data_IF_267950483378
#
_entry.id   IF_267950483378
#
_cell.length_a   1.000
_cell.length_b   1.000
_cell.length_c   1.000
_cell.angle_alpha   90.00
_cell.angle_beta   90.00
_cell.angle_gamma   90.00
#
_symmetry.space_group_name_H-M   'P 1'
#
loop_
_entity.id
_entity.type
_entity.pdbx_description
1 polymer ?
#
# COMPACT_ATOMS: atom_id res chain seq x y z
N UNK A 1 1.48 6.83 4.31
CA UNK A 1 1.29 7.77 5.68
C UNK A 1 2.37 7.11 6.11
N UNK A 2 3.86 7.68 6.39
CA UNK A 2 4.98 6.56 7.25
C UNK A 2 4.53 6.73 8.70
N UNK A 3 4.47 5.64 9.04
CA UNK A 3 4.64 5.61 10.93
C UNK A 3 6.29 5.80 11.41
N UNK A 4 6.27 6.91 11.66
CA UNK A 4 7.67 7.36 12.36
C UNK A 4 7.22 6.82 13.70
N UNK A 5 8.83 6.39 14.09
CA UNK A 5 8.98 6.41 15.53
C UNK A 5 8.39 7.57 16.59
N UNK A 6 8.31 8.84 15.69
CA UNK A 6 8.06 10.47 16.42
C UNK A 6 6.63 9.63 17.23
N UNK A 7 5.58 9.24 15.82
CA UNK A 7 4.38 9.03 16.00
C UNK A 7 3.99 8.09 17.87
N UNK A 8 5.16 6.76 17.89
CA UNK A 8 4.68 6.37 18.80
C UNK A 8 5.47 6.95 20.31
N UNK A 9 6.90 7.73 20.01
CA UNK A 9 6.53 8.25 21.58
C UNK A 9 5.56 9.63 21.58
N UNK A 10 4.89 10.03 20.70
CA UNK A 10 3.81 10.95 20.76
C UNK A 10 2.23 9.92 21.11
N UNK A 11 1.87 9.13 21.00
CA UNK A 11 1.16 8.07 21.44
C UNK A 11 1.62 7.92 22.77
N UNK A 12 2.94 7.73 23.64
CA UNK A 12 2.98 7.54 24.53
C UNK A 12 2.62 8.84 25.40
N UNK A 13 3.34 10.13 25.16
CA UNK A 13 3.21 10.88 25.18
C UNK A 13 1.59 11.95 25.76
N UNK A 14 0.97 11.76 24.79
CA UNK A 14 -0.70 12.27 24.74
C UNK A 14 -1.70 11.39 24.68
N UNK A 15 -1.11 9.72 24.67
CA UNK A 15 -2.24 8.82 24.92
C UNK A 15 -3.11 8.37 24.38
N UNK A 16 -3.03 9.30 23.27
CA UNK A 16 -3.53 8.42 21.87
C UNK A 16 -3.73 7.11 21.54
N UNK A 17 -4.40 6.50 20.90
CA UNK A 17 -4.71 5.37 19.93
C UNK A 17 -4.73 5.31 18.94
N UNK A 18 -3.23 4.56 18.50
CA UNK A 18 -2.96 4.77 16.91
C UNK A 18 -3.36 3.56 16.04
N UNK A 19 -3.98 3.90 15.18
CA UNK A 19 -4.56 2.92 14.26
C UNK A 19 -3.43 2.85 12.84
N UNK A 20 -3.07 1.98 12.18
CA UNK A 20 -2.36 1.66 11.50
C UNK A 20 -2.92 1.00 9.70
N UNK A 21 -3.50 1.60 8.93
CA UNK A 21 -3.94 1.15 8.14
C UNK A 21 -2.44 0.33 7.10
N UNK A 22 -2.35 -0.47 7.07
CA UNK A 22 -1.14 -1.51 6.01
C UNK A 22 -1.97 -2.19 4.68
N UNK A 23 -2.93 -1.28 4.28
CA UNK A 23 -3.59 -1.39 2.70
C UNK A 23 -2.48 -1.82 1.87
N UNK A 24 -1.58 -0.76 1.51
CA UNK A 24 -1.07 -0.51 0.64
C UNK A 24 0.76 -1.11 0.88
N UNK A 25 1.10 -1.38 2.02
CA UNK A 25 1.89 -1.68 3.03
C UNK A 25 2.00 -3.26 3.09
N UNK A 26 1.31 -3.86 3.68
CA UNK A 26 1.67 -4.96 3.62
C UNK A 26 1.61 -6.17 2.44
N UNK A 27 2.66 -6.88 2.72
CA UNK A 27 2.86 -7.83 1.96
C UNK A 27 4.33 -6.79 0.72
N UNK A 28 4.09 -5.47 1.10
CA UNK A 28 5.45 -4.97 0.21
C UNK A 28 6.27 -4.35 0.77
N UNK A 29 6.20 -3.31 1.77
CA UNK A 29 6.84 -2.91 2.40
C UNK A 29 7.85 -3.87 3.68
N UNK A 30 8.74 -3.16 4.00
CA UNK A 30 9.76 -3.77 5.23
C UNK A 30 10.56 -5.23 4.60
N UNK A 31 11.84 -5.44 5.15
CA UNK A 31 12.54 -6.26 4.65
C UNK A 31 11.98 -7.56 4.03
N UNK A 32 11.21 -8.34 4.66
CA UNK A 32 10.36 -9.79 4.49
C UNK A 32 8.67 -9.29 4.28
N UNK A 33 8.00 -8.20 3.87
CA UNK A 33 6.82 -7.94 3.57
C UNK A 33 5.80 -7.54 4.75
N UNK A 34 6.52 -6.99 5.90
CA UNK A 34 5.81 -6.94 6.66
C UNK A 34 5.11 -5.63 7.49
N UNK A 35 5.39 -5.08 5.96
CA UNK A 35 4.63 -3.42 6.10
C UNK A 35 5.46 -2.45 6.64
N UNK A 36 4.94 -1.42 7.17
CA UNK A 36 5.58 -0.23 7.89
C UNK A 36 6.33 -0.73 8.85
N UNK A 37 5.89 -1.18 9.53
CA UNK A 37 6.63 -1.60 11.40
C UNK A 37 7.67 -2.46 11.09
N UNK A 38 7.53 -3.19 10.24
CA UNK A 38 9.06 -3.66 9.61
C UNK A 38 10.10 -2.56 9.12
N UNK A 39 9.53 -2.30 8.45
CA UNK A 39 10.04 -1.12 7.45
C UNK A 39 11.38 0.14 8.30
N UNK A 40 9.78 0.46 9.14
CA UNK A 40 10.27 1.66 10.29
C UNK A 40 11.03 0.83 11.42
N UNK A 41 11.37 -0.17 11.82
CA UNK A 41 12.01 -0.93 12.71
C UNK A 41 11.30 -0.83 13.96
N UNK A 42 9.39 -0.68 14.15
CA UNK A 42 8.70 -0.48 14.80
C UNK A 42 8.17 -1.91 15.61
N UNK A 43 8.23 -2.41 16.81
CA UNK A 43 7.37 -3.38 17.49
C UNK A 43 5.67 -3.29 17.10
N UNK A 44 5.06 -3.92 16.05
CA UNK A 44 3.82 -4.47 16.08
C UNK A 44 2.62 -4.24 16.95
N UNK A 45 3.59 -4.95 18.04
CA UNK A 45 2.95 -4.47 19.39
C UNK A 45 2.77 -3.19 20.44
N UNK A 46 3.42 -1.86 19.98
CA UNK A 46 3.48 -0.49 19.76
C UNK A 46 2.25 -0.33 19.11
N UNK A 47 1.50 -0.33 18.44
CA UNK A 47 0.35 0.05 17.65
C UNK A 47 -0.35 -0.32 17.82
N UNK A 48 -1.66 0.06 18.53
CA UNK A 48 -2.72 -0.78 18.87
C UNK A 48 -3.81 -1.46 18.38
N UNK A 49 -3.90 -0.95 17.06
CA UNK A 49 -4.69 -1.79 15.51
C UNK A 49 -3.73 -1.34 14.35
N UNK A 50 -4.04 -2.41 13.88
CA UNK A 50 -3.23 -2.56 12.57
C UNK A 50 -4.32 -3.04 11.24
N UNK A 51 -4.96 -2.41 10.85
CA UNK A 51 -5.93 -2.70 9.17
C UNK A 51 -5.32 -2.86 8.17
N UNK A 52 -5.98 -3.45 7.25
CA UNK A 52 -5.34 -3.79 5.68
C UNK A 52 -6.39 -4.96 5.01
N UNK A 53 -5.84 -4.73 3.91
CA UNK A 53 -6.36 -5.55 2.50
C UNK A 53 -6.00 -6.83 2.44
N UNK A 54 -6.75 -8.15 2.17
CA UNK A 54 -6.64 -9.24 1.88
C UNK A 54 -6.68 -9.44 0.30
N UNK A 55 -6.89 -7.97 0.02
CA UNK A 55 -6.47 -7.93 -1.69
C UNK A 55 -4.87 -7.51 -1.93
N UNK A 56 -5.15 -7.38 -3.52
CA UNK A 56 -3.81 -7.14 -3.98
C UNK A 56 -2.66 -8.57 -3.54
N UNK A 57 -1.44 -8.06 -2.56
CA UNK A 57 -0.38 -9.27 -2.70
C UNK A 57 -0.96 -10.49 -1.63
N UNK A 58 -1.84 -10.30 -1.09
CA UNK A 58 -2.67 -11.85 -0.43
C UNK A 58 -3.71 -12.31 -1.28
N UNK A 59 -4.00 -12.09 -2.72
CA UNK A 59 -4.42 -12.62 -3.25
C UNK A 59 -5.99 -13.12 -2.83
N UNK A 60 -6.65 -12.44 -2.13
CA UNK A 60 -7.49 -12.62 -1.64
C UNK A 60 -9.12 -11.29 -1.95
N UNK A 61 -10.04 -11.39 -0.94
CA UNK A 61 -10.99 -10.15 -0.75
C UNK A 61 -11.51 -9.98 0.45
N UNK A 62 -11.49 -9.00 1.05
CA UNK A 62 -11.99 -8.46 2.50
C UNK A 62 -10.61 -7.52 2.75
N UNK A 63 -10.76 -7.60 4.30
CA UNK A 63 -9.41 -6.79 4.85
C UNK A 63 -9.61 -7.50 6.45
N UNK A 64 -9.10 -7.45 6.89
CA UNK A 64 -8.48 -7.10 8.47
C UNK A 64 -7.88 -6.36 9.67
N UNK A 65 -8.27 -6.37 10.83
CA UNK A 65 -7.71 -6.01 11.79
C UNK A 65 -7.20 -6.45 13.04
N UNK A 66 -5.97 -6.38 13.40
CA UNK A 66 -4.73 -7.03 13.57
C UNK A 66 -4.75 -6.46 15.37
N UNK A 67 -4.75 -6.35 16.48
CA UNK A 67 -4.27 -5.90 17.37
C UNK A 67 -4.57 -6.84 18.78
N UNK A 68 -4.63 -6.58 20.15
CA UNK A 68 -4.83 -6.69 20.90
C UNK A 68 -6.35 -7.55 21.94
N UNK A 69 -6.50 -8.92 22.16
CA UNK A 69 -6.96 -9.29 22.01
C UNK A 69 -8.77 -8.84 22.37
N UNK A 70 -8.35 -7.81 23.88
CA UNK A 70 -9.23 -6.91 24.05
C UNK A 70 -10.02 -6.00 22.78
N UNK A 71 -9.13 -5.42 21.98
CA UNK A 71 -9.33 -4.44 21.28
C UNK A 71 -10.30 -5.44 19.87
N UNK A 72 -9.83 -6.40 19.26
CA UNK A 72 -10.47 -7.19 18.41
C UNK A 72 -12.24 -8.32 18.84
N UNK A 73 -11.95 -8.43 20.27
CA UNK A 73 -13.19 -8.52 20.54
C UNK A 73 -14.46 -7.07 20.89
N UNK A 74 -13.80 -6.68 21.10
CA UNK A 74 -14.23 -5.57 20.95
C UNK A 74 -15.16 -4.97 19.73
N UNK A 75 -14.35 -4.86 19.14
CA UNK A 75 -14.67 -4.78 17.48
C UNK A 75 -15.45 -5.86 17.34
N UNK A 76 -15.54 -6.93 16.95
CA UNK A 76 -17.18 -7.84 17.43
C UNK A 76 -18.14 -7.99 17.67
N UNK A 77 -18.09 -7.58 18.91
CA UNK A 77 -19.67 -6.84 19.57
C UNK A 77 -19.88 -6.10 19.41
N UNK A 78 -19.15 -4.83 18.69
CA UNK A 78 -19.36 -3.08 19.04
C UNK A 78 -19.56 -3.14 17.26
N UNK A 79 -19.14 -3.40 16.53
CA UNK A 79 -18.61 -3.17 15.48
C UNK A 79 -20.29 -3.37 14.29
N UNK A 80 -21.08 -2.07 14.08
CA UNK A 80 -22.23 -2.21 13.13
C UNK A 80 -21.62 -2.96 11.44
N UNK A 81 -20.46 -2.94 11.05
CA UNK A 81 -20.29 -3.69 9.70
C UNK A 81 -19.88 -5.15 10.10
N UNK A 82 -19.25 -5.65 11.55
CA UNK A 82 -19.43 -6.77 11.74
C UNK A 82 -20.34 -7.49 11.75
N UNK A 83 -21.63 -6.95 12.70
CA UNK A 83 -23.22 -7.07 13.03
C UNK A 83 -24.08 -7.44 12.11
N UNK A 84 -23.61 -6.67 10.87
CA UNK A 84 -24.75 -6.62 9.98
C UNK A 84 -24.53 -6.70 8.64
N UNK A 85 -23.25 -6.98 8.56
CA UNK A 85 -22.81 -7.54 7.33
C UNK A 85 -21.94 -9.54 7.28
N UNK A 86 -22.54 -10.26 5.80
CA UNK A 86 -21.76 -11.67 5.87
C UNK A 86 -20.48 -11.78 6.42
N UNK A 87 -20.17 -12.88 6.74
CA UNK A 87 -18.82 -13.41 7.43
C UNK A 87 -17.89 -13.14 5.84
N UNK A 88 -16.79 -13.04 5.87
CA UNK A 88 -15.93 -13.41 4.94
C UNK A 88 -15.74 -14.88 4.31
N UNK A 89 -16.00 -15.05 2.84
CA UNK A 89 -16.23 -16.56 2.72
C UNK A 89 -14.95 -17.47 3.21
N UNK A 90 -15.20 -18.79 3.57
CA UNK A 90 -13.78 -19.44 4.25
C UNK A 90 -12.99 -19.73 2.86
N UNK A 91 -12.85 -19.78 1.67
CA UNK A 91 -11.99 -19.74 0.76
C UNK A 91 -10.91 -18.88 0.91
N UNK A 92 -11.65 -17.34 0.93
CA UNK A 92 -11.04 -16.14 0.58
C UNK A 92 -9.90 -16.20 2.04
N UNK A 93 -10.37 -16.60 2.87
CA UNK A 93 -9.41 -16.52 4.20
C UNK A 93 -8.48 -17.44 4.10
N UNK A 94 -8.74 -18.78 3.77
CA UNK A 94 -7.89 -19.86 3.40
C UNK A 94 -6.99 -19.41 2.27
N UNK A 95 -7.39 -18.69 1.47
CA UNK A 95 -6.34 -18.25 -0.07
C UNK A 95 -5.42 -17.09 0.48
N UNK A 96 -5.66 -16.20 1.75
CA UNK A 96 -4.78 -14.90 2.58
C UNK A 96 -4.05 -16.01 3.33
N UNK A 97 -4.13 -16.59 3.79
CA UNK A 97 -3.78 -17.73 5.04
C UNK A 97 -2.60 -18.60 4.13
N UNK A 98 -2.78 -19.01 2.90
CA UNK A 98 -1.50 -19.80 2.62
C UNK A 98 -0.78 -18.83 1.74
N UNK A 99 -1.29 -17.78 0.95
CA UNK A 99 -0.63 -16.60 0.64
C UNK A 99 0.51 -16.24 1.34
N UNK A 100 0.35 -15.85 2.85
CA UNK A 100 0.85 -15.23 3.90
C UNK A 100 2.04 -16.14 3.76
N UNK A 101 2.09 -17.75 4.18
CA UNK A 101 2.90 -18.91 4.37
C UNK A 101 4.06 -19.05 3.00
N UNK A 102 3.41 -18.88 1.66
CA UNK A 102 4.38 -18.67 0.48
C UNK A 102 5.14 -17.49 0.77
N UNK A 103 5.01 -16.08 1.08
CA UNK A 103 5.42 -15.57 1.35
C UNK A 103 6.49 -15.34 2.87
N UNK A 104 6.37 -16.31 3.60
CA UNK A 104 6.71 -16.55 4.46
C UNK A 104 8.37 -17.42 4.07
N UNK A 105 7.90 -18.62 3.51
CA UNK A 105 8.42 -19.41 2.82
C UNK A 105 9.64 -19.37 1.95
N UNK A 106 9.21 -18.22 0.66
CA UNK A 106 10.28 -17.26 -0.25
C UNK A 106 10.01 -16.35 -0.06
N UNK A 107 11.12 -15.23 0.41
CA UNK A 107 11.27 -14.24 1.05
C UNK A 107 11.92 -13.42 -0.18
N UNK A 108 12.74 -14.39 -1.23
CA UNK A 108 12.64 -13.83 -2.41
C UNK A 108 11.82 -13.06 -3.51
N UNK A 109 10.36 -12.91 -3.16
CA UNK A 109 9.39 -12.26 -3.69
C UNK A 109 9.58 -10.82 -3.66
N UNK A 110 9.90 -10.65 -2.18
CA UNK A 110 10.17 -9.05 -2.25
C UNK A 110 11.14 -8.62 -2.59
N UNK A 111 12.01 -9.07 -2.47
CA UNK A 111 13.13 -9.03 -3.31
C UNK A 111 13.24 -9.02 -4.70
N UNK A 112 12.45 -9.34 -5.79
CA UNK A 112 12.36 -9.74 -6.59
C UNK A 112 11.35 -8.33 -7.03
N UNK A 113 10.41 -8.13 -6.02
CA UNK A 113 9.26 -6.81 -6.35
C UNK A 113 10.49 -5.60 -6.65
N UNK A 114 11.05 -5.83 -5.47
CA UNK A 114 12.03 -4.14 -5.33
C UNK A 114 12.93 -4.11 -6.53
N UNK A 115 13.57 -5.17 -7.03
CA UNK A 115 14.20 -5.10 -8.20
C UNK A 115 13.18 -4.78 -9.18
N UNK A 116 11.95 -4.98 -9.65
CA UNK A 116 11.06 -4.45 -10.97
C UNK A 116 10.87 -3.52 -10.51
N UNK A 117 10.34 -2.77 -9.29
CA UNK A 117 10.35 -1.33 -8.83
C UNK A 117 11.63 -0.40 -9.32
N UNK A 118 12.43 -0.61 -8.80
CA UNK A 118 14.15 0.04 -9.58
C UNK A 118 14.06 -0.31 -10.78
N UNK A 119 13.81 -1.25 -11.53
CA UNK A 119 13.95 -1.67 -13.40
C UNK A 119 13.07 -0.63 -13.90
N UNK A 120 11.86 -0.59 -13.62
CA UNK A 120 10.77 0.13 -13.81
C UNK A 120 11.31 1.94 -14.20
N UNK A 121 11.66 2.31 -12.64
CA UNK A 121 12.25 3.62 -12.30
C UNK A 121 12.87 4.01 -13.16
N UNK A 122 14.11 3.22 -13.19
CA UNK A 122 15.55 3.60 -14.00
C UNK A 122 14.84 3.66 -15.71
N UNK A 123 13.56 3.62 -16.07
CA UNK A 123 12.70 3.76 -17.11
C UNK A 123 12.43 4.82 -17.95
N UNK A 124 11.40 4.89 -16.69
CA UNK A 124 10.89 5.95 -16.34
C UNK A 124 10.88 7.41 -16.22
N UNK A 125 11.86 7.17 -15.19
CA UNK A 125 12.74 8.65 -14.58
C UNK A 125 13.67 9.83 -15.54
N UNK A 126 14.50 8.73 -16.15
CA UNK A 126 15.50 9.82 -16.98
C UNK A 126 15.13 9.64 -18.56
N UNK A 127 13.61 9.21 -18.87
CA UNK A 127 13.65 9.26 -20.13
C UNK A 127 12.24 10.02 -20.44
N UNK A 128 11.24 10.71 -19.44
CA UNK A 128 10.52 11.51 -19.92
C UNK A 128 10.63 13.23 -19.44
N UNK A 129 10.39 13.61 -20.51
CA UNK A 129 10.98 15.31 -20.53
C UNK A 129 9.48 15.79 -19.92
N UNK A 130 8.82 14.96 -19.61
CA UNK A 130 6.97 15.36 -19.45
C UNK A 130 6.37 14.99 -18.29
N UNK A 131 6.62 13.53 -17.88
CA UNK A 131 6.31 13.04 -17.10
C UNK A 131 7.32 13.13 -15.89
N UNK A 132 6.98 12.91 -13.97
CA UNK A 132 7.42 12.33 -13.41
C UNK A 132 7.25 11.60 -12.66
N UNK A 133 7.96 10.49 -11.96
CA UNK A 133 7.30 10.02 -10.72
C UNK A 133 7.40 10.30 -9.45
N UNK A 134 5.85 10.64 -8.35
CA UNK A 134 6.13 11.13 -7.55
C UNK A 134 5.95 9.89 -6.29
N UNK A 135 5.53 9.15 -6.29
CA UNK A 135 5.56 7.67 -5.61
C UNK A 135 6.88 7.52 -4.93
N UNK A 136 6.88 7.20 -3.34
CA UNK A 136 8.06 6.64 -2.73
C UNK A 136 8.89 5.61 -3.98
N UNK A 137 10.59 5.38 -3.57
CA UNK A 137 11.41 4.62 -4.46
C UNK A 137 10.62 2.81 -3.91
N UNK A 138 10.21 2.66 -3.11
CA UNK A 138 10.07 1.35 -2.63
C UNK A 138 8.49 1.30 -2.77
N UNK A 139 7.80 1.69 -3.10
CA UNK A 139 6.43 1.69 -3.73
C UNK A 139 6.38 1.30 -5.27
N UNK A 140 5.52 0.13 -5.11
CA UNK A 140 5.44 -0.19 -6.79
C UNK A 140 4.34 0.20 -7.56
N UNK A 141 3.51 1.38 -6.78
CA UNK A 141 2.78 1.79 -7.69
C UNK A 141 3.38 3.07 -8.28
N UNK A 142 3.60 3.16 -8.99
CA UNK A 142 4.19 4.17 -9.98
C UNK A 142 3.02 5.31 -10.21
N UNK A 143 3.21 7.33 -9.27
CA UNK A 143 2.14 7.91 -9.53
C UNK A 143 3.01 8.65 -10.29
N UNK A 144 2.08 8.83 -11.42
CA UNK A 144 2.86 10.25 -12.47
C UNK A 144 2.25 11.03 -12.31
N UNK A 145 2.89 12.76 -12.65
CA UNK A 145 2.79 13.49 -12.90
C UNK A 145 2.87 14.59 -13.85
N UNK A 146 2.57 15.16 -14.47
CA UNK A 146 3.27 16.35 -15.26
C UNK A 146 4.21 16.99 -14.37
N UNK A 147 5.76 17.34 -14.96
CA UNK A 147 6.73 17.94 -14.50
C UNK A 147 5.89 19.77 -14.40
N UNK A 148 6.16 20.96 -13.86
CA UNK A 148 5.63 21.78 -13.52
C UNK A 148 6.09 22.62 -14.23
N UNK A 149 7.24 22.33 -15.44
CA UNK A 149 7.90 23.09 -16.62
C UNK A 149 7.20 22.81 -17.69
N UNK A 150 5.98 22.06 -17.80
CA UNK A 150 5.04 20.72 -18.94
C UNK A 150 4.27 22.15 -18.51
N UNK A 151 3.69 22.12 -17.42
CA UNK A 151 2.20 22.86 -16.96
C UNK A 151 1.87 24.39 -17.16
N UNK A 152 3.46 24.89 -16.58
CA UNK A 152 3.58 26.37 -16.92
C UNK A 152 3.76 26.66 -18.11
N UNK A 153 4.50 26.05 -19.07
CA UNK A 153 4.87 26.42 -20.61
C UNK A 153 3.84 26.36 -21.34
N UNK A 154 2.75 25.65 -21.12
CA UNK A 154 1.67 25.07 -21.97
C UNK A 154 0.09 25.34 -21.16
N UNK A 155 0.76 26.30 -20.34
CA UNK A 155 -0.81 26.59 -19.18
C UNK A 155 -1.91 25.88 -19.06
N UNK A 156 -1.47 24.64 -19.08
CA UNK A 156 -2.76 23.44 -18.65
C UNK A 156 -3.29 23.49 -17.61
N UNK A 157 -4.63 23.80 -17.67
CA UNK A 157 -5.71 23.28 -16.93
C UNK A 157 -5.80 21.71 -16.36
N UNK A 158 -6.37 21.79 -15.07
CA UNK A 158 -6.21 20.73 -14.51
C UNK A 158 -6.50 19.19 -15.15
N UNK A 159 -7.54 19.47 -15.85
CA UNK A 159 -8.22 18.71 -17.05
C UNK A 159 -7.43 18.34 -17.99
N UNK A 160 -6.69 19.38 -18.97
CA UNK A 160 -6.12 18.90 -19.53
C UNK A 160 -4.56 18.45 -19.78
N UNK A 161 -4.23 18.32 -18.03
CA UNK A 161 -3.27 17.85 -17.31
C UNK A 161 -3.76 16.26 -17.48
N UNK A 162 -4.98 16.15 -16.88
CA UNK A 162 -5.31 14.32 -17.18
C UNK A 162 -5.87 13.56 -18.25
N UNK A 163 -5.80 14.50 -19.57
CA UNK A 163 -5.71 14.07 -20.15
C UNK A 163 -4.66 13.46 -21.23
N UNK A 164 -3.94 14.45 -20.84
CA UNK A 164 -2.57 14.25 -21.47
C UNK A 164 -1.73 12.97 -20.81
N UNK A 165 -1.66 13.07 -19.55
CA UNK A 165 -1.51 11.61 -18.49
C UNK A 165 -2.04 10.29 -19.30
N UNK A 166 -3.09 10.59 -19.56
CA UNK A 166 -4.46 9.26 -19.62
C UNK A 166 -3.76 8.80 -21.40
N UNK A 167 -3.51 9.94 -22.39
CA UNK A 167 -3.05 9.62 -23.50
C UNK A 167 -1.39 8.81 -23.41
N UNK A 168 -0.85 9.77 -22.05
CA UNK A 168 0.43 8.67 -21.95
C UNK A 168 0.31 7.50 -21.51
N UNK A 169 -0.55 7.24 -20.94
CA UNK A 169 -1.01 5.81 -20.46
C UNK A 169 -1.38 4.91 -21.30
N UNK A 170 -2.06 5.60 -22.47
CA UNK A 170 -3.01 4.58 -23.59
C UNK A 170 -1.69 4.60 -24.23
N UNK A 171 -0.59 5.08 -24.75
CA UNK A 171 0.18 5.08 -25.78
C UNK A 171 1.31 3.76 -25.26
N UNK A 172 1.51 3.97 -23.69
CA UNK A 172 2.64 2.75 -22.78
C UNK A 172 1.77 1.16 -22.71
N UNK A 173 0.29 1.65 -22.23
CA UNK A 173 -0.53 0.36 -22.18
C UNK A 173 -1.74 -0.20 -23.31
N UNK A 174 -0.94 -0.22 -24.83
CA UNK A 174 -1.52 -0.94 -25.40
C UNK A 174 -2.41 -2.47 -25.26
N UNK A 175 -2.23 -3.10 -23.92
CA UNK A 175 -3.20 -4.11 -24.14
C UNK A 175 -4.24 -4.05 -22.94
N UNK A 176 -4.45 -2.49 -22.78
CA UNK A 176 -5.89 -2.53 -22.27
C UNK A 176 -6.97 -2.27 -23.01
N UNK A 177 -7.23 -1.94 -24.33
CA UNK A 177 -8.17 -1.88 -25.41
C UNK A 177 -7.81 -3.34 -26.31
N UNK A 178 -7.80 -4.06 -25.77
CA UNK A 178 -7.42 -5.53 -26.72
C UNK A 178 -8.48 -6.75 -26.12
#
# INVERSE_FOLDING_TARGET
MVTNILQIELKLRYKFRLILDETWSYGVLGRTGRGVTEQQNVDAAEVDMIIGSLSGPLCAAGGFCAGTGEVVEHQRISSASYTYSAALPAMLATTASETIALLQENPDIIVQLRENIKAMRAQLDPRSDWVKCTSSIDNPIMLLVLKPEVVTSKKLSIEDQEFLLQDVVDEVCPIANS
#
